data_IF_044995806162
#
_entry.id   IF_044995806162
#
_cell.length_a   1.000
_cell.length_b   1.000
_cell.length_c   1.000
_cell.angle_alpha   90.00
_cell.angle_beta   90.00
_cell.angle_gamma   90.00
#
_symmetry.space_group_name_H-M   'P 1'
#
loop_
_entity.id
_entity.type
_entity.pdbx_description
1 polymer ?
#
# COMPACT_ATOMS: atom_id res chain seq x y z
N UNK A 1 5.07 13.29 -11.15
CA UNK A 1 4.38 14.33 -10.02
C UNK A 1 4.64 13.90 -8.66
N UNK A 2 5.81 14.59 -7.90
CA UNK A 2 5.94 14.12 -7.02
C UNK A 2 6.11 15.22 -5.63
N UNK A 3 5.12 14.79 -4.64
CA UNK A 3 4.86 15.69 -3.78
C UNK A 3 5.95 15.55 -2.62
N UNK A 4 6.52 16.70 -2.47
CA UNK A 4 7.46 16.82 -1.11
C UNK A 4 6.54 17.38 0.29
N UNK A 5 6.19 16.72 1.04
CA UNK A 5 5.58 17.15 1.93
C UNK A 5 6.11 17.36 3.21
N UNK A 6 6.60 18.28 4.05
CA UNK A 6 7.64 18.91 4.67
C UNK A 6 7.30 18.06 6.14
N UNK A 7 7.58 16.86 6.75
CA UNK A 7 6.86 16.05 7.76
C UNK A 7 6.19 14.69 7.14
N UNK A 8 6.83 13.67 7.58
CA UNK A 8 6.88 12.08 6.93
C UNK A 8 7.19 12.02 5.32
N UNK A 9 8.46 11.53 4.60
CA UNK A 9 8.13 11.11 3.87
C UNK A 9 7.49 10.14 2.75
N UNK A 10 6.08 10.62 2.24
CA UNK A 10 4.86 9.36 1.89
C UNK A 10 5.52 9.21 0.26
N UNK A 11 6.42 7.80 0.25
CA UNK A 11 6.66 7.72 -1.06
C UNK A 11 5.47 6.77 -1.43
N UNK A 12 5.10 7.61 -2.90
CA UNK A 12 4.07 6.81 -3.53
C UNK A 12 4.86 6.22 -4.86
N UNK A 13 5.05 4.74 -4.50
CA UNK A 13 6.00 4.24 -5.64
C UNK A 13 4.43 3.70 -7.03
N UNK A 14 5.15 4.08 -8.02
CA UNK A 14 4.37 3.70 -9.06
C UNK A 14 4.33 1.89 -9.33
N UNK A 15 3.51 1.05 -9.20
CA UNK A 15 4.09 -0.22 -8.95
C UNK A 15 3.14 -1.05 -10.27
N UNK A 16 3.71 -1.67 -10.94
CA UNK A 16 3.26 -2.54 -12.58
C UNK A 16 2.66 -2.16 -13.79
N UNK A 17 3.16 -2.48 -15.05
CA UNK A 17 2.09 -2.51 -16.14
C UNK A 17 1.05 -3.30 -15.97
N UNK A 18 1.04 -4.00 -15.09
CA UNK A 18 -0.63 -5.00 -15.44
C UNK A 18 -1.63 -4.44 -14.44
N UNK A 19 -1.13 -3.64 -13.47
CA UNK A 19 -2.29 -3.22 -12.31
C UNK A 19 -2.94 -1.83 -11.83
N UNK A 20 -2.97 -0.78 -13.63
CA UNK A 20 -2.95 0.72 -13.17
C UNK A 20 -4.33 0.73 -12.49
N UNK A 21 -5.09 -0.12 -11.49
CA UNK A 21 -6.08 -0.02 -11.12
C UNK A 21 -6.42 0.76 -10.11
N UNK A 22 -4.90 0.68 -9.41
CA UNK A 22 -4.93 0.72 -7.41
C UNK A 22 -3.48 1.38 -7.36
N UNK A 23 -3.41 3.01 -6.27
CA UNK A 23 -2.60 3.23 -6.22
C UNK A 23 -2.50 2.98 -4.56
N UNK A 24 -1.00 2.45 -3.92
CA UNK A 24 -1.29 1.81 -2.19
C UNK A 24 0.42 3.13 -1.72
N UNK A 25 -0.64 3.36 -0.41
CA UNK A 25 0.79 4.00 0.32
C UNK A 25 0.27 3.68 1.58
N UNK A 26 1.34 4.11 2.38
CA UNK A 26 1.13 3.92 3.80
C UNK A 26 1.65 5.41 4.50
N UNK A 27 0.33 5.04 5.81
CA UNK A 27 0.79 6.20 6.37
C UNK A 27 0.45 5.74 8.15
N UNK A 28 1.46 5.90 8.73
CA UNK A 28 1.04 5.84 10.10
C UNK A 28 1.21 3.88 10.48
N UNK A 29 1.72 3.42 9.87
CA UNK A 29 1.02 2.36 9.66
C UNK A 29 -0.33 1.58 8.85
N UNK A 30 -0.88 2.63 8.64
CA UNK A 30 -2.14 2.57 7.71
C UNK A 30 -2.06 1.99 6.57
N UNK A 31 -2.31 1.10 5.53
CA UNK A 31 -2.32 0.79 4.33
C UNK A 31 -3.90 1.71 3.60
N UNK A 32 -3.56 3.01 2.82
CA UNK A 32 -4.64 3.00 1.66
C UNK A 32 -4.59 2.39 0.63
N UNK A 33 -5.51 2.18 -0.17
CA UNK A 33 -5.72 2.25 -1.47
C UNK A 33 -6.39 3.00 -2.03
N UNK A 34 -6.38 3.24 -2.71
CA UNK A 34 -7.18 4.22 -3.96
C UNK A 34 -7.09 3.54 -5.23
N UNK A 35 -8.36 3.31 -5.60
CA UNK A 35 -9.29 2.60 -6.83
C UNK A 35 -8.89 4.00 -8.19
N UNK A 36 -8.25 3.69 -8.54
CA UNK A 36 -7.98 5.20 -10.25
C UNK A 36 -9.04 5.25 -10.56
N UNK A 37 -10.09 3.91 -11.24
CA UNK A 37 -10.90 3.65 -11.56
C UNK A 37 -12.14 4.31 -11.83
N UNK A 38 -12.49 4.18 -9.90
CA UNK A 38 -13.76 4.65 -9.50
C UNK A 38 -13.27 5.75 -8.88
N UNK A 39 -12.27 6.02 -8.74
CA UNK A 39 -11.62 7.58 -7.56
C UNK A 39 -11.78 7.12 -6.11
N UNK A 40 -12.39 5.78 -5.28
CA UNK A 40 -12.84 5.92 -4.55
C UNK A 40 -11.36 5.19 -3.16
N UNK A 41 -11.46 5.40 -2.03
CA UNK A 41 -10.83 4.97 -1.55
C UNK A 41 -11.29 3.69 -0.71
N UNK A 42 -10.48 2.36 -1.04
CA UNK A 42 -10.90 1.33 -0.06
C UNK A 42 -10.76 1.45 1.54
N UNK A 43 -11.30 0.57 1.99
CA UNK A 43 -11.85 0.53 3.61
C UNK A 43 -10.23 0.97 4.15
N UNK A 44 -9.71 1.77 4.90
CA UNK A 44 -7.86 1.03 5.41
C UNK A 44 -7.75 0.15 6.18
N UNK A 45 -6.60 0.07 5.67
CA UNK A 45 -6.08 -1.08 7.09
C UNK A 45 -5.06 -0.84 7.50
N UNK A 46 -5.18 -1.43 8.62
CA UNK A 46 -4.23 -1.24 10.09
C UNK A 46 -3.17 -2.32 9.54
N UNK A 47 -1.72 -2.21 9.59
CA UNK A 47 -0.85 -3.21 9.06
C UNK A 47 -0.12 -3.09 10.66
N UNK A 48 -0.23 -4.15 10.92
CA UNK A 48 0.89 -4.45 12.36
C UNK A 48 2.00 -4.73 12.43
N UNK A 49 3.10 -4.20 13.03
CA UNK A 49 4.39 -4.08 12.66
C UNK A 49 4.83 -3.24 11.55
N UNK A 50 3.85 -2.16 10.78
CA UNK A 50 4.15 -1.81 9.58
C UNK A 50 5.02 -0.33 10.15
N UNK A 51 5.17 0.13 11.39
CA UNK A 51 5.54 1.39 12.39
C UNK A 51 6.64 1.97 11.10
N UNK A 52 6.99 1.23 10.66
CA UNK A 52 8.41 1.65 9.95
C UNK A 52 8.60 0.91 8.26
N UNK A 53 7.39 1.18 7.68
CA UNK A 53 6.89 0.59 6.05
C UNK A 53 7.77 2.34 5.30
N UNK A 54 8.87 1.37 4.73
CA UNK A 54 9.79 2.70 3.95
C UNK A 54 8.72 2.55 2.49
N UNK A 55 8.74 1.47 1.81
CA UNK A 55 8.22 1.78 0.68
C UNK A 55 7.12 0.32 0.15
N UNK A 56 6.33 0.35 -0.53
CA UNK A 56 5.25 -0.57 -1.15
C UNK A 56 6.01 -1.30 -2.59
N UNK A 57 6.77 -2.45 -2.41
CA UNK A 57 7.04 -3.22 -3.47
C UNK A 57 6.02 -3.24 -4.92
N UNK A 58 5.31 -4.30 -4.23
CA UNK A 58 3.69 -4.14 -5.07
C UNK A 58 2.59 -5.40 -4.09
N UNK A 59 1.52 -5.78 -5.21
CA UNK A 59 0.57 -6.27 -4.18
C UNK A 59 0.42 -7.29 -5.19
N UNK A 60 0.19 -8.84 -5.08
CA UNK A 60 0.49 -9.58 -5.82
C UNK A 60 -0.88 -10.82 -5.31
N UNK A 61 -2.12 -11.21 -6.05
CA UNK A 61 -2.84 -12.13 -5.19
C UNK A 61 -3.43 -11.76 -3.56
N UNK A 62 -3.72 -10.79 -3.35
CA UNK A 62 -3.57 -10.10 -1.80
C UNK A 62 -2.26 -10.17 -1.00
N UNK A 63 -1.11 -10.60 -1.36
CA UNK A 63 -0.15 -10.48 -0.61
C UNK A 63 0.22 -9.40 -0.86
N UNK A 64 0.60 -8.38 0.22
CA UNK A 64 1.76 -7.25 -0.34
C UNK A 64 3.05 -7.35 0.05
N UNK A 65 3.58 -6.92 -0.55
CA UNK A 65 5.04 -7.20 -0.06
C UNK A 65 5.65 -5.41 0.18
N UNK A 66 6.35 -5.37 1.21
CA UNK A 66 6.80 -3.98 1.23
C UNK A 66 8.31 -4.24 1.79
N UNK A 67 9.21 -2.99 1.54
CA UNK A 67 10.60 -2.28 2.61
C UNK A 67 10.24 -2.24 4.06
N UNK A 68 10.96 -2.56 4.73
CA UNK A 68 10.96 -1.64 6.22
C UNK A 68 12.72 -1.64 6.35
N UNK A 69 12.53 -0.45 7.42
CA UNK A 69 13.19 0.03 8.22
C UNK A 69 13.79 -0.26 9.45
N UNK A 70 14.65 -1.30 9.93
CA UNK A 70 14.83 -1.89 11.53
C UNK A 70 16.42 -1.47 12.02
N UNK A 71 16.83 -0.46 12.21
CA UNK A 71 18.27 0.36 12.59
C UNK A 71 18.62 0.71 11.62
N UNK A 72 19.77 0.77 10.98
CA UNK A 72 20.30 0.99 9.55
C UNK A 72 20.42 -0.13 8.03
N UNK A 73 19.43 -1.04 9.06
CA UNK A 73 19.42 -1.77 7.35
C UNK A 73 17.79 -2.19 7.08
N UNK A 74 17.73 -2.55 5.79
CA UNK A 74 16.30 -2.94 5.24
C UNK A 74 16.33 -3.81 4.98
N UNK A 75 14.87 -4.25 5.16
CA UNK A 75 14.37 -5.83 5.51
C UNK A 75 12.86 -5.64 4.32
N UNK A 76 12.91 -7.07 3.53
CA UNK A 76 11.93 -6.94 2.75
C UNK A 76 10.72 -7.96 4.10
N UNK A 77 9.49 -7.47 4.02
CA UNK A 77 8.63 -8.16 4.17
C UNK A 77 7.32 -8.48 3.29
N UNK A 78 6.26 -10.00 3.51
CA UNK A 78 5.27 -9.82 3.09
C UNK A 78 4.47 -10.28 3.93
N UNK A 79 3.06 -9.86 3.86
CA UNK A 79 2.01 -9.70 4.40
C UNK A 79 0.48 -9.90 3.54
N UNK A 80 0.01 -11.18 4.46
CA UNK A 80 -1.19 -11.30 3.80
C UNK A 80 -2.76 -10.75 4.43
N UNK A 81 -3.14 -9.80 2.49
CA UNK A 81 -4.10 -8.99 3.20
C UNK A 81 -5.37 -9.59 3.47
N UNK A 82 -6.63 -9.29 4.06
CA UNK A 82 -7.80 -9.74 4.51
C UNK A 82 -8.48 -10.48 3.68
N UNK A 83 -8.90 -11.31 3.19
CA UNK A 83 -9.47 -12.31 2.31
C UNK A 83 -10.68 -11.26 1.56
N UNK A 84 -11.25 -11.14 0.81
CA UNK A 84 -12.19 -10.36 0.23
C UNK A 84 -11.82 -8.17 0.22
N UNK A 85 -10.82 -8.18 0.14
CA UNK A 85 -10.10 -6.82 0.47
C UNK A 85 -10.36 -6.23 -0.74
N UNK A 86 -10.07 -6.87 -1.34
CA UNK A 86 -10.16 -6.45 -3.09
C UNK A 86 -11.76 -7.04 -3.91
N UNK A 87 -12.13 -8.09 -3.46
CA UNK A 87 -13.75 -8.29 -4.32
C UNK A 87 -14.73 -7.82 -3.34
N UNK A 88 -14.49 -7.48 -2.04
CA UNK A 88 -15.69 -6.38 -1.64
C UNK A 88 -16.16 -5.64 -2.35
N UNK A 89 -15.36 -5.03 -2.88
CA UNK A 89 -14.85 -3.60 -3.55
C UNK A 89 -15.35 -3.53 -5.04
N UNK A 90 -14.94 -4.81 -5.78
CA UNK A 90 -15.59 -4.84 -7.14
C UNK A 90 -16.46 -5.56 -7.45
N UNK A 91 -17.63 -5.76 -6.62
CA UNK A 91 -18.75 -6.54 -6.48
C UNK A 91 -20.02 -5.38 -6.17
N UNK A 92 -19.44 -4.84 -6.00
CA UNK A 92 -20.74 -3.27 -5.84
C UNK A 92 -20.44 -2.19 -6.66
N UNK A 93 -19.71 -2.48 -7.95
CA UNK A 93 -19.59 -1.63 -9.15
C UNK A 93 -21.07 -2.25 -10.35
#
# INVERSE_FOLDING_TARGET
ITFQGKGSEGVITRISPDFDQFLYFVVDGVLYVLDTKSVAFLPPLRITGADNINTIVGVHRGLLTATRWEGDENFVMTVQLPRGYFQDVLNDQ
#
